data_IF_823361618704
#
_entry.id   IF_823361618704
#
_cell.length_a   1.000
_cell.length_b   1.000
_cell.length_c   1.000
_cell.angle_alpha   90.00
_cell.angle_beta   90.00
_cell.angle_gamma   90.00
#
_symmetry.space_group_name_H-M   'P 1'
#
loop_
_entity.id
_entity.type
_entity.pdbx_description
1 polymer ?
#
# COMPACT_ATOMS: atom_id res chain seq x y z
N UNK A 1 -18.85 6.70 7.30
CA UNK A 1 -19.07 6.82 5.93
C UNK A 1 -18.34 4.99 5.28
N UNK A 2 -18.74 4.21 4.17
CA UNK A 2 -17.79 3.74 3.36
C UNK A 2 -17.97 3.69 2.41
N UNK A 3 -16.89 3.49 1.94
CA UNK A 3 -16.30 3.96 0.18
C UNK A 3 -16.24 2.24 -0.40
N UNK A 4 -16.78 1.83 -1.36
CA UNK A 4 -16.39 0.54 -1.90
C UNK A 4 -16.52 -0.41 -0.78
N UNK A 5 -17.64 -0.45 -0.15
CA UNK A 5 -17.65 -1.13 1.14
C UNK A 5 -16.36 -1.44 2.53
N UNK A 6 -15.86 -0.28 2.04
CA UNK A 6 -14.85 -0.28 2.92
C UNK A 6 -15.17 1.08 3.77
N UNK A 7 -14.93 0.83 5.04
CA UNK A 7 -15.43 1.85 6.26
C UNK A 7 -14.26 2.89 5.84
N UNK A 8 -14.52 4.03 5.84
CA UNK A 8 -13.58 5.24 6.10
C UNK A 8 -13.39 6.85 7.10
N UNK A 9 -12.79 6.90 7.78
CA UNK A 9 -12.40 7.95 8.70
C UNK A 9 -13.26 9.27 8.02
N UNK A 10 -14.02 9.64 8.15
CA UNK A 10 -14.60 11.03 7.60
C UNK A 10 -14.85 12.30 7.97
N UNK A 11 -14.83 13.38 7.69
CA UNK A 11 -14.58 14.68 8.03
C UNK A 11 -15.88 14.88 7.09
N UNK A 12 -17.26 15.72 8.13
CA UNK A 12 -17.98 16.40 7.65
C UNK A 12 -17.37 17.50 7.35
N UNK A 13 -17.15 18.75 6.23
CA UNK A 13 -16.84 19.82 6.16
C UNK A 13 -17.70 21.07 5.76
N UNK A 14 -18.76 21.31 6.34
CA UNK A 14 -19.23 22.70 5.91
C UNK A 14 -18.93 23.54 4.93
N UNK A 15 -17.54 23.92 4.89
CA UNK A 15 -16.41 24.62 4.45
C UNK A 15 -15.94 24.64 3.18
N UNK A 16 -15.92 23.13 3.17
CA UNK A 16 -15.70 22.86 1.60
C UNK A 16 -16.60 22.83 0.53
N UNK A 17 -16.27 23.02 -0.61
CA UNK A 17 -16.85 23.17 -2.08
C UNK A 17 -16.92 21.54 -2.74
N UNK A 18 -15.57 20.68 -2.17
CA UNK A 18 -15.11 20.04 -2.74
C UNK A 18 -15.02 18.25 -1.95
N UNK A 19 -15.93 17.25 -2.61
CA UNK A 19 -15.51 15.89 -1.67
C UNK A 19 -14.14 14.95 -2.06
N UNK A 20 -13.36 14.90 -1.19
CA UNK A 20 -12.15 14.45 -1.18
C UNK A 20 -11.60 13.30 -1.19
N UNK A 21 -10.95 12.25 -1.00
CA UNK A 21 -10.72 11.20 -0.98
C UNK A 21 -9.21 10.84 -1.04
N UNK A 22 -8.62 10.23 0.22
CA UNK A 22 -6.71 10.55 0.51
C UNK A 22 -6.79 9.54 -0.69
N UNK A 23 -5.59 9.48 -0.82
CA UNK A 23 -4.82 8.76 -2.38
C UNK A 23 -4.29 7.47 -1.58
N UNK A 24 -4.31 7.03 -0.44
CA UNK A 24 -4.11 5.99 0.44
C UNK A 24 -4.84 5.49 0.51
N UNK A 25 -6.56 5.79 1.22
CA UNK A 25 -7.40 5.74 1.32
C UNK A 25 -8.22 4.60 0.05
N UNK A 26 -7.82 5.87 -0.97
CA UNK A 26 -8.35 5.02 -2.06
C UNK A 26 -7.65 3.70 -2.90
N UNK A 27 -6.35 3.31 -2.32
CA UNK A 27 -5.70 2.63 -2.56
C UNK A 27 -6.21 1.18 -1.99
N UNK A 28 -6.69 1.49 -0.56
CA UNK A 28 -7.11 0.30 0.30
C UNK A 28 -8.43 -0.01 -0.25
N UNK A 29 -9.20 0.94 -0.71
CA UNK A 29 -10.44 0.78 -1.21
C UNK A 29 -10.44 0.12 -2.65
N UNK A 30 -9.71 -0.26 -3.42
CA UNK A 30 -9.55 -0.71 -4.86
C UNK A 30 -10.26 0.15 -5.91
N UNK A 31 -10.19 1.66 -5.21
CA UNK A 31 -10.80 2.39 -6.30
C UNK A 31 -10.27 2.70 -7.64
N UNK A 32 -10.42 2.84 -8.64
CA UNK A 32 -9.93 3.28 -9.90
C UNK A 32 -9.57 5.13 -9.97
N UNK A 33 -8.41 5.24 -9.94
CA UNK A 33 -8.32 6.54 -9.74
C UNK A 33 -8.05 7.00 -11.16
N UNK A 34 -7.95 8.18 -11.86
CA UNK A 34 -7.76 8.48 -13.16
C UNK A 34 -7.19 10.28 -13.16
N UNK A 35 -6.53 10.21 -13.62
CA UNK A 35 -5.95 11.69 -14.22
C UNK A 35 -7.03 12.74 -14.59
N UNK A 36 -7.18 14.00 -14.45
CA UNK A 36 -8.24 14.82 -14.69
C UNK A 36 -7.49 15.52 -15.74
N UNK A 37 -8.12 15.95 -17.27
CA UNK A 37 -8.05 16.52 -18.33
C UNK A 37 -7.66 18.20 -17.90
N UNK A 38 -8.01 18.57 -16.80
CA UNK A 38 -8.29 19.97 -16.55
C UNK A 38 -7.52 19.83 -14.81
N UNK A 39 -6.35 20.21 -14.41
CA UNK A 39 -6.16 20.09 -13.22
C UNK A 39 -7.48 21.53 -12.03
N UNK A 40 -7.74 21.23 -11.41
CA UNK A 40 -8.36 21.89 -10.63
C UNK A 40 -7.41 22.54 -9.48
N UNK A 41 -7.54 24.48 -9.12
CA UNK A 41 -6.90 24.77 -7.85
C UNK A 41 -7.99 25.05 -6.96
N UNK A 42 -7.36 23.67 -5.93
CA UNK A 42 -8.09 23.59 -4.52
C UNK A 42 -7.37 24.92 -3.70
N UNK A 43 -8.62 25.62 -3.26
CA UNK A 43 -8.56 26.89 -2.07
C UNK A 43 -8.61 26.55 -0.94
N UNK A 44 -7.29 26.63 -0.17
CA UNK A 44 -7.42 26.60 1.56
C UNK A 44 -7.84 27.38 2.03
N UNK A 45 -8.62 27.55 3.37
CA UNK A 45 -8.66 28.76 4.08
C UNK A 45 -7.70 29.29 4.52
N UNK A 46 -6.44 29.13 4.04
CA UNK A 46 -5.34 30.33 4.41
C UNK A 46 -4.97 31.05 2.57
N UNK A 47 -5.05 32.31 2.70
CA UNK A 47 -4.59 33.25 1.98
C UNK A 47 -2.94 32.92 1.23
N UNK A 48 -2.89 32.50 0.04
CA UNK A 48 -1.79 32.40 -0.66
C UNK A 48 -1.41 30.76 -0.42
N UNK A 49 -1.95 29.93 0.29
CA UNK A 49 -1.79 28.41 0.22
C UNK A 49 -2.75 27.56 -1.14
N UNK A 50 -2.20 27.47 -2.22
CA UNK A 50 -3.13 26.45 -3.25
C UNK A 50 -2.39 25.73 -2.99
N UNK A 51 -3.42 24.40 -3.23
CA UNK A 51 -3.10 23.03 -3.91
C UNK A 51 -3.79 22.89 -5.46
N UNK A 52 -3.57 21.96 -5.74
CA UNK A 52 -3.69 21.60 -7.57
C UNK A 52 -4.17 20.06 -6.94
N UNK A 53 -5.11 19.61 -7.93
CA UNK A 53 -6.28 18.46 -7.76
C UNK A 53 -6.01 17.83 -9.31
N UNK A 54 -5.20 16.89 -9.23
CA UNK A 54 -4.96 16.50 -10.29
C UNK A 54 -5.55 14.77 -11.10
N UNK A 55 -6.59 14.82 -9.76
CA UNK A 55 -6.99 13.15 -10.05
C UNK A 55 -8.24 13.21 -9.17
N UNK A 56 -8.93 12.52 -9.91
CA UNK A 56 -10.24 11.80 -9.53
C UNK A 56 -10.75 10.27 -9.49
N UNK A 57 -11.65 10.04 -8.85
CA UNK A 57 -12.22 8.97 -8.86
C UNK A 57 -13.57 8.74 -8.59
N UNK A 58 -14.49 7.67 -9.77
CA UNK A 58 -15.21 7.67 -9.16
C UNK A 58 -15.73 5.97 -8.06
N UNK A 59 -16.86 6.01 -7.31
CA UNK A 59 -16.63 5.07 -6.30
C UNK A 59 -17.67 5.01 -5.33
N UNK A 60 -18.39 3.53 -5.41
CA UNK A 60 -19.39 3.81 -4.32
C UNK A 60 -19.50 3.98 -2.91
N UNK A 61 -20.31 4.55 -2.35
CA UNK A 61 -20.78 5.13 -1.04
C UNK A 61 -21.79 4.58 -0.49
N UNK A 62 -21.74 4.40 0.86
CA UNK A 62 -22.98 4.15 1.72
C UNK A 62 -22.76 4.70 2.78
N UNK A 63 -23.89 5.66 3.56
CA UNK A 63 -24.18 6.36 4.77
C UNK A 63 -25.61 6.26 5.35
N UNK A 64 -25.38 5.86 6.82
CA UNK A 64 -26.48 5.95 7.76
C UNK A 64 -26.87 4.20 8.11
N UNK A 65 -28.13 4.50 8.46
CA UNK A 65 -28.31 2.98 9.17
C UNK A 65 -29.67 2.77 8.37
N UNK A 66 -30.25 1.97 8.39
CA UNK A 66 -31.16 0.48 7.71
C UNK A 66 -32.39 1.87 7.67
N UNK A 67 -33.01 2.95 8.06
CA UNK A 67 -33.99 3.68 7.84
C UNK A 67 -33.25 5.46 7.16
N UNK A 68 -32.17 5.46 7.26
CA UNK A 68 -31.69 6.50 6.93
C UNK A 68 -30.46 6.23 5.79
N UNK A 69 -30.31 5.47 5.27
CA UNK A 69 -29.46 4.92 3.96
C UNK A 69 -29.69 5.66 3.18
N UNK A 70 -28.29 6.51 2.60
CA UNK A 70 -27.89 6.90 1.71
C UNK A 70 -27.04 6.11 1.39
N UNK A 71 -27.09 5.67 -0.58
CA UNK A 71 -26.38 4.83 -0.71
C UNK A 71 -26.19 5.35 -2.73
N UNK A 72 -24.94 5.21 -3.42
CA UNK A 72 -24.85 5.27 -4.53
C UNK A 72 -23.63 5.52 -5.14
N UNK A 73 -23.41 5.84 -6.02
CA UNK A 73 -21.92 6.44 -6.76
C UNK A 73 -21.47 7.78 -7.02
N UNK A 74 -20.43 8.29 -6.22
CA UNK A 74 -19.97 9.92 -6.92
C UNK A 74 -18.35 9.95 -6.87
N UNK A 75 -18.76 11.18 -7.38
CA UNK A 75 -17.65 11.00 -7.44
C UNK A 75 -16.42 12.00 -6.88
N UNK A 76 -15.10 12.26 -6.43
CA UNK A 76 -14.24 12.54 -5.72
C UNK A 76 -13.13 12.68 -6.12
N UNK A 77 -12.70 14.22 -5.73
CA UNK A 77 -11.14 14.42 -5.91
C UNK A 77 -10.50 13.93 -5.39
N UNK A 78 -9.24 13.44 -5.82
CA UNK A 78 -7.82 12.68 -4.80
C UNK A 78 -7.15 13.97 -4.80
N UNK A 79 -7.09 13.90 -3.56
CA UNK A 79 -6.02 14.79 -2.94
C UNK A 79 -5.25 14.81 -1.85
N UNK A 80 -4.23 14.86 -1.13
CA UNK A 80 -3.63 14.75 0.08
C UNK A 80 -4.12 15.90 1.51
N UNK A 81 -5.23 14.54 2.03
CA UNK A 81 -6.29 15.23 3.19
C UNK A 81 -5.35 15.05 4.26
N UNK A 82 -5.36 15.96 5.37
CA UNK A 82 -4.56 15.56 6.44
C UNK A 82 -5.41 14.99 7.58
N UNK A 83 -5.28 13.49 8.09
CA UNK A 83 -5.80 12.35 8.99
C UNK A 83 -7.26 12.11 8.47
N UNK A 84 -8.28 12.49 8.04
CA UNK A 84 -9.24 11.83 7.56
C UNK A 84 -8.69 11.04 5.99
N UNK A 85 -9.38 10.06 6.21
CA UNK A 85 -9.76 9.18 5.05
C UNK A 85 -10.33 9.70 3.45
N UNK A 86 -11.69 10.48 4.09
CA UNK A 86 -12.14 11.20 3.24
C UNK A 86 -13.09 12.75 3.93
N UNK A 87 -13.00 13.46 2.97
CA UNK A 87 -13.57 15.21 2.98
C UNK A 87 -14.78 15.02 2.52
N UNK A 88 -16.18 15.67 3.00
CA UNK A 88 -17.24 15.55 2.67
C UNK A 88 -17.86 17.20 2.42
N UNK A 89 -17.62 17.46 1.34
CA UNK A 89 -17.81 19.03 1.22
C UNK A 89 -19.94 19.53 1.60
N UNK A 90 -19.64 20.47 1.45
CA UNK A 90 -20.97 21.03 1.35
C UNK A 90 -22.13 21.05 0.41
N UNK A 91 -21.66 20.61 -0.79
CA UNK A 91 -22.21 19.93 -2.10
C UNK A 91 -22.84 18.86 -2.26
N UNK A 92 -22.19 17.70 -1.87
CA UNK A 92 -22.50 16.29 -1.26
C UNK A 92 -24.24 16.49 0.22
N UNK A 93 -23.27 17.19 1.29
CA UNK A 93 -24.45 17.22 2.22
C UNK A 93 -25.77 17.71 1.51
N UNK A 94 -25.63 19.25 0.87
CA UNK A 94 -26.89 19.32 0.39
C UNK A 94 -27.76 18.43 -0.47
N UNK A 95 -26.99 17.61 -2.01
CA UNK A 95 -27.50 17.12 -2.61
C UNK A 95 -28.25 15.51 -1.96
N UNK A 96 -27.59 15.42 -0.41
CA UNK A 96 -28.26 13.97 0.26
C UNK A 96 -29.01 14.12 1.65
N UNK A 97 -29.11 15.89 1.81
CA UNK A 97 -30.10 15.98 2.36
C UNK A 97 -29.35 16.19 4.30
N UNK A 98 -28.56 16.24 4.40
CA UNK A 98 -27.48 16.03 5.82
C UNK A 98 -27.27 17.07 6.34
N UNK A 99 -27.48 17.23 7.17
CA UNK A 99 -27.64 18.51 8.45
C UNK A 99 -26.41 18.17 9.45
N UNK A 100 -25.34 18.76 9.70
CA UNK A 100 -24.52 18.59 11.07
C UNK A 100 -25.07 19.37 12.00
N UNK A 101 -24.80 18.32 13.60
CA UNK A 101 -25.48 18.88 14.52
C UNK A 101 -24.32 18.71 15.73
N UNK A 102 -23.71 19.91 15.77
CA UNK A 102 -22.70 19.95 16.47
C UNK A 102 -22.99 19.97 17.98
N UNK A 103 -24.21 20.24 18.58
CA UNK A 103 -24.72 20.07 19.71
C UNK A 103 -24.64 18.76 20.53
N UNK A 104 -25.11 17.78 19.75
CA UNK A 104 -25.23 15.92 20.24
C UNK A 104 -24.07 16.03 19.15
N UNK A 105 -22.77 16.13 18.17
CA UNK A 105 -22.10 15.26 18.05
C UNK A 105 -22.41 14.36 16.69
N UNK A 106 -23.71 14.69 16.32
CA UNK A 106 -24.60 13.58 15.18
C UNK A 106 -24.82 14.07 13.77
N UNK A 107 -25.35 13.57 12.95
CA UNK A 107 -25.61 14.12 11.64
C UNK A 107 -26.84 13.87 11.51
N UNK A 108 -27.84 14.92 10.92
CA UNK A 108 -29.22 14.21 10.29
C UNK A 108 -29.42 13.91 9.09
N UNK A 109 -29.76 13.00 8.75
CA UNK A 109 -30.18 12.81 7.58
C UNK A 109 -31.83 12.37 7.14
N UNK A 110 -32.37 12.85 5.76
CA UNK A 110 -33.70 13.07 6.05
C UNK A 110 -34.53 13.33 7.38
N UNK A 111 -33.65 14.14 8.38
CA UNK A 111 -34.60 14.84 9.95
C UNK A 111 -33.95 13.77 10.70
N UNK A 112 -33.59 12.00 10.66
CA UNK A 112 -33.31 11.49 11.75
C UNK A 112 -31.95 11.66 12.36
N UNK A 113 -31.82 11.20 13.37
CA UNK A 113 -29.90 11.36 13.78
C UNK A 113 -29.81 9.99 13.81
N UNK A 114 -28.13 10.64 13.47
CA UNK A 114 -27.46 9.45 12.95
C UNK A 114 -26.17 10.16 14.20
N UNK A 115 -25.90 9.37 15.29
CA UNK A 115 -24.42 9.33 16.02
C UNK A 115 -23.29 9.52 15.19
N UNK A 116 -22.24 10.23 14.83
CA UNK A 116 -21.03 10.36 14.58
C UNK A 116 -20.19 9.29 15.49
N UNK A 117 -18.77 8.89 15.29
CA UNK A 117 -18.05 8.44 16.29
C UNK A 117 -17.82 8.97 17.55
N UNK A 118 -17.91 8.85 18.78
CA UNK A 118 -17.64 9.36 19.88
C UNK A 118 -16.46 10.63 19.63
N UNK A 119 -16.18 11.71 20.26
CA UNK A 119 -15.43 13.08 20.57
C UNK A 119 -14.00 12.17 20.95
N UNK A 120 -14.20 11.33 22.40
CA UNK A 120 -12.84 10.89 22.39
C UNK A 120 -12.06 10.03 21.39
N UNK A 121 -12.78 9.04 20.75
CA UNK A 121 -13.00 7.99 19.95
C UNK A 121 -11.78 8.66 18.82
N UNK A 122 -12.48 10.15 18.10
CA UNK A 122 -11.97 10.83 17.08
C UNK A 122 -10.72 11.04 17.76
N UNK A 123 -10.66 11.48 19.02
CA UNK A 123 -9.29 12.50 19.63
C UNK A 123 -7.97 11.61 19.46
N UNK A 124 -8.42 10.08 19.67
CA UNK A 124 -7.84 8.76 19.78
C UNK A 124 -7.15 8.45 18.78
N UNK A 125 -8.18 8.57 17.59
CA UNK A 125 -7.94 8.10 15.99
C UNK A 125 -6.97 9.38 15.49
N UNK A 126 -7.02 10.44 15.70
CA UNK A 126 -6.56 11.28 15.23
C UNK A 126 -5.13 12.18 15.99
N UNK A 127 -4.81 11.17 17.19
CA UNK A 127 -3.60 11.00 17.82
C UNK A 127 -2.62 9.85 17.11
N UNK A 128 -3.66 8.78 17.27
CA UNK A 128 -2.57 7.29 16.69
C UNK A 128 -2.29 7.53 15.32
N UNK A 129 -2.99 8.74 14.43
CA UNK A 129 -2.96 8.84 13.18
C UNK A 129 -1.86 9.78 12.59
N UNK A 130 -2.04 10.78 13.93
CA UNK A 130 -0.46 11.78 14.07
C UNK A 130 0.68 11.06 14.32
N UNK A 131 0.66 10.12 15.20
CA UNK A 131 2.19 9.43 15.61
C UNK A 131 2.65 8.28 14.85
N UNK A 132 1.87 8.25 13.42
CA UNK A 132 2.13 7.41 12.51
C UNK A 132 3.28 8.02 11.84
N UNK A 133 3.65 9.44 11.76
CA UNK A 133 4.38 10.18 11.18
C UNK A 133 5.57 10.97 12.30
N UNK A 134 5.47 10.84 13.41
CA UNK A 134 6.79 10.59 13.95
C UNK A 134 7.75 9.74 13.39
N UNK A 135 8.91 10.82 12.43
CA UNK A 135 9.81 9.65 11.91
C UNK A 135 10.42 9.18 12.97
N UNK A 136 10.78 7.84 12.96
CA UNK A 136 11.62 7.19 14.15
C UNK A 136 12.65 8.02 14.34
N UNK A 137 13.13 8.11 15.35
CA UNK A 137 14.39 8.47 16.16
C UNK A 137 15.57 7.34 15.39
N UNK A 138 16.73 8.10 15.93
CA UNK A 138 18.28 7.03 15.67
C UNK A 138 17.65 5.92 16.93
N UNK A 139 17.71 6.78 18.37
CA UNK A 139 17.20 5.55 19.34
C UNK A 139 16.16 4.76 19.49
N UNK A 140 15.38 4.82 18.36
CA UNK A 140 14.51 3.73 17.72
C UNK A 140 14.41 2.04 16.84
N UNK A 141 15.94 2.91 16.60
CA UNK A 141 16.35 1.74 15.49
C UNK A 141 16.47 0.16 16.01
N UNK A 142 17.24 0.15 16.92
CA UNK A 142 17.41 -0.76 17.61
C UNK A 142 16.51 -1.27 17.67
N UNK A 143 15.14 -1.27 18.65
CA UNK A 143 14.33 -1.91 19.13
C UNK A 143 13.88 -2.34 17.65
N UNK A 144 13.18 -1.14 16.81
CA UNK A 144 12.29 -1.68 15.64
C UNK A 144 12.82 -2.54 14.64
N UNK A 145 14.71 -2.99 14.74
CA UNK A 145 15.66 -3.88 13.89
C UNK A 145 14.75 -5.36 14.45
N UNK A 146 15.42 -4.95 15.81
CA UNK A 146 15.10 -6.32 16.45
C UNK A 146 13.60 -7.17 16.68
N UNK A 147 12.59 -6.02 16.37
CA UNK A 147 11.46 -6.53 16.47
C UNK A 147 11.05 -7.46 14.58
N UNK A 148 11.71 -6.17 13.61
CA UNK A 148 11.71 -6.51 12.65
C UNK A 148 12.33 -7.97 12.12
N UNK A 149 13.43 -8.50 12.83
CA UNK A 149 14.08 -9.58 12.41
C UNK A 149 13.53 -10.76 13.25
N UNK A 150 12.93 -10.09 14.29
CA UNK A 150 11.78 -11.31 15.35
C UNK A 150 10.81 -11.75 14.64
N UNK A 151 9.63 -10.36 13.45
CA UNK A 151 8.25 -10.67 12.68
C UNK A 151 8.64 -11.61 11.73
N UNK A 152 10.06 -10.82 11.04
CA UNK A 152 10.08 -11.50 9.76
C UNK A 152 11.03 -12.60 9.88
N UNK A 153 11.46 -13.64 10.77
CA UNK A 153 12.49 -14.20 11.15
C UNK A 153 12.31 -15.74 10.31
N UNK A 154 11.20 -16.24 9.44
CA UNK A 154 10.58 -17.10 8.53
C UNK A 154 11.18 -16.42 7.00
N UNK A 155 11.79 -15.06 6.70
CA UNK A 155 12.37 -14.87 5.40
C UNK A 155 13.38 -14.60 5.57
N UNK A 156 14.14 -14.01 6.72
CA UNK A 156 15.35 -13.87 6.86
C UNK A 156 16.35 -14.52 7.12
N UNK A 157 15.88 -15.95 7.52
CA UNK A 157 17.06 -16.85 7.88
C UNK A 157 17.47 -17.99 7.15
N UNK A 158 17.76 -17.09 5.68
CA UNK A 158 17.96 -17.48 4.33
C UNK A 158 16.95 -18.37 3.94
N UNK A 159 17.52 -19.52 2.95
CA UNK A 159 17.10 -20.11 2.07
C UNK A 159 16.98 -21.51 2.39
N UNK A 160 16.01 -22.09 2.76
CA UNK A 160 16.16 -23.38 3.51
C UNK A 160 17.17 -24.18 2.82
N UNK A 161 17.93 -25.48 3.17
CA UNK A 161 18.58 -26.46 2.35
C UNK A 161 17.71 -27.70 1.83
N UNK A 162 16.80 -27.35 1.46
CA UNK A 162 16.11 -28.04 0.65
C UNK A 162 15.04 -27.51 -0.71
N UNK A 163 14.70 -28.19 -2.05
CA UNK A 163 13.56 -27.62 -3.06
C UNK A 163 12.39 -27.20 -2.30
N UNK A 164 12.19 -26.21 -3.01
CA UNK A 164 10.91 -25.62 -2.61
C UNK A 164 10.11 -26.53 -3.25
N UNK A 165 8.98 -26.94 -2.90
CA UNK A 165 8.06 -27.71 -3.23
C UNK A 165 7.40 -27.17 -4.76
N UNK A 166 6.50 -28.18 -5.14
CA UNK A 166 6.35 -27.95 -6.51
C UNK A 166 5.03 -27.17 -6.89
N UNK A 167 4.64 -26.23 -7.35
CA UNK A 167 3.93 -24.74 -7.45
C UNK A 167 2.55 -25.72 -8.29
N UNK A 168 1.29 -24.69 -8.00
CA UNK A 168 0.15 -25.00 -9.15
C UNK A 168 0.39 -24.99 -10.59
N UNK A 169 1.04 -23.62 -10.64
CA UNK A 169 1.85 -23.13 -11.87
C UNK A 169 3.72 -23.45 -11.69
N UNK A 170 4.37 -24.11 -12.49
CA UNK A 170 5.65 -24.17 -13.16
C UNK A 170 5.89 -24.00 -13.71
N UNK A 171 6.47 -22.97 -14.14
CA UNK A 171 6.96 -22.46 -15.77
C UNK A 171 8.31 -23.01 -16.23
N UNK A 172 8.22 -23.47 -17.19
CA UNK A 172 9.58 -24.16 -17.89
C UNK A 172 10.17 -23.17 -19.37
N UNK A 173 11.31 -23.11 -19.43
CA UNK A 173 11.56 -21.75 -20.06
C UNK A 173 12.07 -22.85 -21.44
N UNK A 174 11.46 -22.28 -22.26
CA UNK A 174 11.22 -23.06 -23.53
C UNK A 174 12.64 -22.96 -24.27
N UNK A 175 13.21 -24.09 -24.84
CA UNK A 175 14.78 -23.39 -25.41
C UNK A 175 14.12 -22.93 -27.21
N UNK A 176 14.35 -22.16 -27.92
CA UNK A 176 14.44 -22.21 -29.10
C UNK A 176 15.21 -22.47 -30.06
N UNK A 177 16.38 -22.87 -29.44
CA UNK A 177 17.06 -24.10 -30.55
C UNK A 177 18.23 -25.04 -29.15
N UNK A 178 17.67 -26.05 -28.89
CA UNK A 178 18.61 -27.13 -27.94
C UNK A 178 20.10 -27.19 -28.42
N UNK A 179 20.37 -27.05 -29.79
CA UNK A 179 21.37 -27.71 -30.36
C UNK A 179 22.63 -26.31 -30.10
N UNK A 180 22.36 -25.50 -29.96
CA UNK A 180 22.80 -24.15 -29.98
C UNK A 180 23.84 -24.26 -28.85
N UNK A 181 25.06 -23.58 -29.77
CA UNK A 181 26.40 -23.81 -28.91
C UNK A 181 26.70 -22.51 -28.90
N UNK A 182 27.14 -21.86 -27.42
CA UNK A 182 27.99 -20.72 -27.51
C UNK A 182 29.05 -20.60 -27.45
N UNK A 183 29.66 -19.29 -28.18
CA UNK A 183 31.59 -19.12 -27.80
C UNK A 183 31.21 -17.94 -26.49
N UNK A 184 31.87 -18.43 -25.60
CA UNK A 184 32.03 -17.20 -24.55
C UNK A 184 33.30 -17.59 -23.52
N UNK A 185 33.69 -16.36 -23.36
CA UNK A 185 34.56 -16.35 -21.63
C UNK A 185 34.47 -17.36 -20.77
N UNK A 186 34.78 -18.00 -20.31
CA UNK A 186 34.77 -18.86 -18.99
C UNK A 186 34.89 -17.99 -18.32
N UNK A 187 34.47 -17.58 -17.12
CA UNK A 187 34.82 -16.72 -15.83
C UNK A 187 35.88 -17.26 -15.35
N UNK A 188 36.93 -16.67 -14.25
CA UNK A 188 37.31 -17.48 -13.58
C UNK A 188 37.80 -16.73 -11.95
N UNK A 189 37.28 -18.15 -10.93
CA UNK A 189 37.30 -17.59 -9.63
C UNK A 189 38.32 -17.03 -9.33
N UNK A 190 38.59 -15.91 -8.47
CA UNK A 190 39.85 -15.69 -7.81
C UNK A 190 40.01 -16.65 -6.79
N UNK A 191 41.30 -17.16 -6.40
CA UNK A 191 42.14 -17.71 -5.35
C UNK A 191 41.69 -17.52 -4.50
N UNK A 192 41.47 -16.50 -3.24
CA UNK A 192 40.69 -16.17 -2.31
C UNK A 192 39.31 -16.52 -2.15
N UNK A 193 38.80 -16.66 -3.15
CA UNK A 193 37.35 -17.35 -3.25
C UNK A 193 36.94 -18.43 -3.40
N UNK A 194 37.98 -19.42 -3.88
CA UNK A 194 37.81 -20.72 -4.21
C UNK A 194 37.21 -21.19 -2.98
N UNK A 195 37.57 -21.12 -1.85
CA UNK A 195 37.15 -21.65 -0.37
C UNK A 195 35.47 -21.27 -0.59
N UNK A 196 34.53 -20.38 -0.74
CA UNK A 196 33.71 -19.86 -0.78
C UNK A 196 32.83 -20.42 -1.61
N UNK A 197 33.68 -20.85 -2.94
CA UNK A 197 32.73 -21.14 -4.14
C UNK A 197 32.52 -22.73 -3.72
N UNK A 198 33.83 -23.29 -2.95
CA UNK A 198 33.65 -24.89 -3.04
C UNK A 198 32.28 -25.10 -1.65
N UNK A 199 32.17 -24.47 -0.48
CA UNK A 199 31.00 -24.38 0.35
C UNK A 199 29.92 -24.66 -0.21
N UNK A 200 29.72 -23.06 -1.30
CA UNK A 200 28.53 -23.11 -1.80
C UNK A 200 28.27 -24.37 -2.74
N UNK A 201 29.21 -24.78 -3.38
CA UNK A 201 28.48 -26.09 -4.43
C UNK A 201 28.62 -27.17 -3.31
N UNK A 202 29.01 -27.61 -2.46
CA UNK A 202 28.93 -28.32 -1.22
C UNK A 202 27.05 -28.47 -0.93
N UNK A 203 27.01 -27.15 -0.45
CA UNK A 203 25.54 -26.58 0.23
C UNK A 203 24.95 -26.47 -0.73
N UNK A 204 24.88 -26.88 -1.69
CA UNK A 204 23.74 -26.85 -3.03
C UNK A 204 23.76 -27.55 -3.60
N UNK A 205 24.26 -28.31 -3.70
CA UNK A 205 24.48 -30.21 -4.02
C UNK A 205 23.73 -30.98 -2.99
N UNK A 206 23.93 -30.95 -1.46
CA UNK A 206 23.47 -31.13 -0.26
C UNK A 206 21.82 -31.04 -0.25
N UNK A 207 21.61 -29.61 -0.83
CA UNK A 207 20.51 -28.94 -0.67
C UNK A 207 19.34 -29.73 -2.25
N UNK A 208 19.92 -30.45 -2.96
CA UNK A 208 19.42 -30.38 -4.47
C UNK A 208 19.44 -29.53 -5.40
N UNK A 209 19.68 -28.50 -5.03
CA UNK A 209 19.51 -27.40 -5.58
C UNK A 209 20.21 -27.46 -7.20
N UNK A 210 21.49 -27.71 -6.77
CA UNK A 210 22.64 -28.36 -8.07
C UNK A 210 22.92 -29.53 -8.46
N UNK A 211 23.03 -29.88 -9.71
CA UNK A 211 23.26 -31.53 -9.85
C UNK A 211 24.83 -31.10 -10.38
N UNK A 212 25.90 -32.10 -10.20
CA UNK A 212 26.92 -32.11 -10.79
C UNK A 212 26.60 -32.83 -11.84
N UNK A 213 27.19 -31.76 -13.35
CA UNK A 213 27.15 -32.75 -14.45
C UNK A 213 28.53 -32.07 -15.04
N UNK A 214 28.99 -32.92 -16.08
CA UNK A 214 29.39 -32.57 -17.43
C UNK A 214 28.81 -32.44 -18.27
N UNK A 215 28.96 -30.66 -18.79
CA UNK A 215 28.52 -30.16 -19.86
C UNK A 215 30.01 -29.40 -20.34
N UNK A 216 29.88 -29.35 -21.90
CA UNK A 216 30.43 -28.51 -22.76
C UNK A 216 30.65 -27.27 -22.41
N UNK A 217 29.26 -26.40 -21.80
CA UNK A 217 29.29 -25.09 -21.30
C UNK A 217 29.08 -25.09 -19.75
N UNK A 218 29.57 -24.67 -18.88
CA UNK A 218 29.38 -24.58 -17.41
C UNK A 218 29.96 -23.12 -16.99
N UNK A 219 29.19 -22.38 -16.15
CA UNK A 219 29.13 -21.11 -15.59
C UNK A 219 29.68 -21.52 -14.19
N UNK A 220 30.63 -20.65 -13.24
CA UNK A 220 30.62 -20.91 -12.07
C UNK A 220 29.92 -19.37 -11.22
N UNK A 221 28.71 -19.80 -10.85
CA UNK A 221 27.87 -18.82 -10.43
C UNK A 221 28.30 -18.35 -9.26
N UNK A 222 29.36 -17.78 -8.61
CA UNK A 222 29.58 -16.97 -7.69
C UNK A 222 29.50 -15.85 -7.50
N UNK A 223 28.71 -14.97 -6.89
CA UNK A 223 27.86 -13.65 -7.07
C UNK A 223 29.38 -13.07 -6.10
N UNK A 224 30.46 -12.47 -6.41
CA UNK A 224 31.71 -11.98 -6.12
C UNK A 224 31.47 -10.29 -6.01
N UNK A 225 31.16 -9.54 -4.11
CA UNK A 225 31.04 -8.56 -3.81
C UNK A 225 32.15 -7.22 -4.57
N UNK A 226 31.43 -6.56 -5.27
CA UNK A 226 32.45 -5.26 -5.83
C UNK A 226 32.94 -4.55 -4.96
#
# INVERSE_FOLDING_TARGET
>A
MTVNGMKCFTLFDTGSTTDILSPEFAKIAKTRIFQLSNPVTLQLGTKGSKSKINYGCDAEFSLGNEETTISGKSYFDVANIDRYDLVIGCHFMRKHGIAVDLNTDSIRIKGKRIPTIPVEEEQQELIRRSSKRKAPTEEDIPALKERWLAEYSDIMDGVPEQIPPWRVINHTIPLVDPDKQYNYYLPRCPDSLRGHLKDKIDLYCRAGWWEPTAVAQGIPMLCVPK
#
